data_IF_510408359596
#
_entry.id   IF_510408359596
#
_cell.length_a   1.000
_cell.length_b   1.000
_cell.length_c   1.000
_cell.angle_alpha   90.00
_cell.angle_beta   90.00
_cell.angle_gamma   90.00
#
_symmetry.space_group_name_H-M   'P 1'
#
loop_
_entity.id
_entity.type
_entity.pdbx_description
1 polymer ?
#
# COMPACT_ATOMS: atom_id res chain seq x y z
N UNK A 1 -11.08 10.77 30.15
CA UNK A 1 -10.99 11.89 29.73
C UNK A 1 -9.70 11.66 28.73
N UNK A 2 -9.61 11.38 27.52
CA UNK A 2 -9.18 10.89 26.45
C UNK A 2 -8.73 12.05 26.26
N UNK A 3 -7.05 13.00 25.91
CA UNK A 3 -6.62 14.02 25.53
C UNK A 3 -6.38 14.05 24.25
N UNK A 4 -7.03 15.14 23.71
CA UNK A 4 -7.64 15.82 22.50
C UNK A 4 -6.21 15.97 21.96
N UNK A 5 -5.09 15.97 22.59
CA UNK A 5 -3.67 16.60 21.58
C UNK A 5 -2.67 15.38 21.76
N UNK A 6 -3.18 13.80 21.47
CA UNK A 6 -3.03 12.95 20.88
C UNK A 6 -2.66 12.89 19.33
N UNK A 7 -4.11 13.49 18.80
CA UNK A 7 -3.92 13.04 17.66
C UNK A 7 -3.69 14.14 16.48
N UNK A 8 -2.60 15.04 16.66
CA UNK A 8 -1.81 15.79 16.22
C UNK A 8 -0.87 15.60 15.35
N UNK A 9 -0.56 15.13 14.13
CA UNK A 9 0.18 15.13 13.15
C UNK A 9 1.45 15.83 13.81
N UNK A 10 2.86 14.81 13.73
CA UNK A 10 4.29 15.62 14.57
C UNK A 10 4.92 16.36 12.84
N UNK A 11 4.89 17.30 13.43
CA UNK A 11 5.76 18.01 12.35
C UNK A 11 7.15 17.67 12.26
N UNK A 12 7.67 17.57 11.17
CA UNK A 12 9.27 17.51 10.80
C UNK A 12 10.29 18.39 11.46
N UNK A 13 9.98 19.78 11.56
CA UNK A 13 10.37 20.92 12.65
C UNK A 13 10.42 20.22 13.70
N UNK A 14 9.59 19.24 14.46
CA UNK A 14 9.13 19.39 15.65
C UNK A 14 9.80 17.83 16.03
N UNK A 15 10.36 16.78 15.42
CA UNK A 15 10.71 15.68 15.43
C UNK A 15 12.52 15.94 15.38
N UNK A 16 13.10 17.42 14.67
CA UNK A 16 14.13 17.96 14.16
C UNK A 16 14.82 18.23 15.67
N UNK A 17 13.77 19.32 16.38
CA UNK A 17 14.25 20.06 17.66
C UNK A 17 14.18 18.76 18.39
N UNK A 18 13.42 17.97 19.06
CA UNK A 18 13.12 17.34 19.79
C UNK A 18 15.12 16.13 19.73
N UNK A 19 15.23 15.42 18.07
CA UNK A 19 16.71 15.25 18.00
C UNK A 19 17.65 15.58 18.03
N UNK A 20 17.66 17.08 17.94
CA UNK A 20 19.35 18.01 18.15
C UNK A 20 18.50 18.84 19.41
N UNK A 21 18.28 18.45 20.51
CA UNK A 21 18.07 19.14 21.94
C UNK A 21 19.49 18.76 22.30
N UNK A 22 20.28 19.56 23.13
CA UNK A 22 21.06 19.24 23.78
C UNK A 22 20.62 18.21 24.84
N UNK A 23 19.88 18.06 25.35
CA UNK A 23 19.81 16.58 26.37
C UNK A 23 19.37 15.54 26.13
N UNK A 24 19.94 15.57 24.32
CA UNK A 24 19.74 13.85 23.97
C UNK A 24 20.83 13.89 23.17
N UNK A 25 22.46 14.65 23.44
CA UNK A 25 23.40 14.70 23.08
C UNK A 25 23.95 12.94 22.68
N UNK A 26 23.56 12.46 23.69
CA UNK A 26 24.42 11.53 24.63
C UNK A 26 23.69 10.21 24.32
N UNK A 27 22.23 10.63 24.35
CA UNK A 27 21.19 9.02 24.08
C UNK A 27 21.05 8.65 22.78
N UNK A 28 21.90 7.41 22.95
CA UNK A 28 21.79 6.51 21.71
C UNK A 28 20.05 5.99 21.88
N UNK A 29 19.59 5.90 20.20
CA UNK A 29 18.43 4.71 20.31
C UNK A 29 19.10 3.48 20.92
N UNK A 30 18.03 2.82 22.04
CA UNK A 30 18.47 1.46 22.75
C UNK A 30 18.80 0.74 21.71
N UNK A 31 19.73 -0.25 21.94
CA UNK A 31 20.33 -1.62 21.05
C UNK A 31 18.57 -1.92 21.13
N UNK A 32 18.47 -3.20 19.68
CA UNK A 32 17.45 -3.37 19.29
C UNK A 32 16.22 -2.28 18.73
N UNK A 33 16.49 -1.48 18.48
CA UNK A 33 15.28 0.24 18.22
C UNK A 33 15.67 -0.18 16.65
N UNK A 34 15.95 -1.62 16.05
CA UNK A 34 15.39 -1.87 14.86
C UNK A 34 13.84 -2.48 14.67
N UNK A 35 13.06 -2.27 13.46
CA UNK A 35 11.43 -2.80 13.10
C UNK A 35 10.34 -2.34 13.99
N UNK A 36 10.44 -2.38 15.22
CA UNK A 36 9.32 -2.09 16.13
C UNK A 36 8.61 -0.88 16.87
N UNK A 37 9.57 -0.02 16.97
CA UNK A 37 9.65 1.38 17.79
C UNK A 37 9.33 2.55 16.91
N UNK A 38 7.75 3.19 16.97
CA UNK A 38 7.20 4.61 16.04
C UNK A 38 7.33 5.85 17.01
N UNK A 39 9.36 5.94 17.63
CA UNK A 39 9.08 7.22 18.50
C UNK A 39 10.12 7.64 18.02
N UNK A 40 9.78 8.88 18.68
CA UNK A 40 11.04 9.96 18.89
C UNK A 40 11.14 10.87 20.40
N UNK A 41 12.62 11.42 20.39
CA UNK A 41 12.68 12.09 21.08
C UNK A 41 12.39 13.34 21.08
N UNK A 42 11.67 14.03 22.25
CA UNK A 42 11.09 15.44 22.49
C UNK A 42 12.61 16.43 23.29
N UNK A 43 11.92 17.50 22.95
CA UNK A 43 12.69 18.60 23.75
C UNK A 43 13.27 18.33 25.44
N UNK A 44 12.44 17.55 26.08
CA UNK A 44 12.98 17.01 27.45
C UNK A 44 13.71 15.88 27.61
N UNK A 45 14.18 15.14 26.67
CA UNK A 45 14.95 14.21 26.55
C UNK A 45 13.92 12.71 26.83
N UNK A 46 13.04 12.68 26.40
CA UNK A 46 11.83 11.51 26.74
C UNK A 46 11.57 10.93 25.10
N UNK A 47 11.52 9.34 25.24
CA UNK A 47 11.17 9.33 23.94
C UNK A 47 9.23 9.20 24.10
N UNK A 48 9.04 9.52 23.13
CA UNK A 48 7.65 9.57 22.64
C UNK A 48 7.16 9.24 21.65
N UNK A 49 5.82 8.10 21.72
CA UNK A 49 5.63 7.55 20.43
C UNK A 49 3.99 8.35 20.17
N UNK A 50 4.23 9.28 19.51
CA UNK A 50 2.87 9.93 19.19
C UNK A 50 1.88 9.22 17.96
N UNK A 51 2.46 7.89 17.59
CA UNK A 51 1.42 7.02 16.63
C UNK A 51 0.94 6.21 17.85
N UNK A 52 1.21 5.91 18.64
CA UNK A 52 0.88 4.92 20.27
C UNK A 52 -0.78 4.71 19.92
N UNK A 53 -1.24 5.98 19.89
CA UNK A 53 -3.00 6.30 19.49
C UNK A 53 -2.91 5.37 18.44
N UNK A 54 -2.11 5.70 17.46
CA UNK A 54 -2.76 4.84 16.28
C UNK A 54 -2.24 3.29 16.21
N UNK A 55 -1.77 2.52 17.22
CA UNK A 55 -1.57 1.09 17.56
C UNK A 55 -2.77 0.73 18.64
N UNK A 56 -3.06 2.42 19.47
CA UNK A 56 -4.01 1.55 20.71
C UNK A 56 -5.40 1.34 19.91
N UNK A 57 -6.08 2.19 18.62
CA UNK A 57 -6.87 1.56 17.65
C UNK A 57 -6.98 1.10 16.95
N UNK A 58 -7.96 0.32 16.57
CA UNK A 58 -8.24 -0.66 15.15
C UNK A 58 -8.45 0.00 14.06
N UNK A 59 -8.29 1.19 14.16
CA UNK A 59 -8.60 2.41 13.32
C UNK A 59 -8.26 3.79 13.99
N UNK A 60 -7.89 4.74 12.85
CA UNK A 60 -7.07 3.98 11.43
C UNK A 60 -5.90 3.78 11.82
N UNK A 61 -5.85 2.53 11.07
CA UNK A 61 -4.51 1.69 11.19
C UNK A 61 -3.97 1.96 9.39
N UNK A 62 -2.96 2.08 9.31
CA UNK A 62 -2.28 1.54 7.56
C UNK A 62 -2.71 0.87 6.86
N UNK A 63 -3.60 1.50 6.09
CA UNK A 63 -4.05 0.62 5.33
C UNK A 63 -3.07 0.58 3.82
N UNK A 64 -2.58 -0.94 3.28
CA UNK A 64 -2.27 -0.29 1.82
C UNK A 64 -3.32 0.18 0.84
N UNK A 65 -2.79 0.88 -0.04
CA UNK A 65 -4.26 1.60 -0.79
C UNK A 65 -4.26 0.25 -2.16
N UNK A 66 -3.51 -0.48 -2.46
CA UNK A 66 -3.95 -1.62 -3.20
C UNK A 66 -2.44 -2.13 -3.99
N UNK A 67 -2.64 -3.05 -4.96
CA UNK A 67 -2.02 -3.67 -5.53
C UNK A 67 -1.36 -3.77 -7.10
N UNK A 68 -0.11 -2.75 -7.53
CA UNK A 68 -0.32 -2.86 -9.27
C UNK A 68 0.37 -3.96 -9.16
N UNK A 69 0.14 -5.16 -10.11
CA UNK A 69 0.18 -6.22 -10.90
C UNK A 69 0.18 -6.09 -12.37
N UNK A 70 1.95 -6.77 -12.66
CA UNK A 70 1.78 -7.06 -13.73
C UNK A 70 1.64 -8.17 -14.07
N UNK A 71 0.91 -8.58 -14.74
CA UNK A 71 1.12 -10.41 -15.37
C UNK A 71 1.62 -10.35 -16.67
N UNK A 72 2.45 -11.27 -16.38
CA UNK A 72 3.14 -11.80 -17.62
C UNK A 72 3.38 -13.27 -17.70
N UNK A 73 2.35 -14.13 -18.22
CA UNK A 73 1.70 -15.73 -18.39
C UNK A 73 3.23 -16.16 -19.04
N UNK A 74 3.89 -15.66 -19.66
CA UNK A 74 5.01 -16.48 -20.59
C UNK A 74 5.83 -16.95 -19.51
N UNK A 75 6.33 -16.13 -18.40
CA UNK A 75 6.96 -16.37 -17.34
C UNK A 75 6.42 -16.99 -15.97
N UNK A 76 5.27 -17.93 -15.86
CA UNK A 76 5.11 -18.49 -14.92
C UNK A 76 6.11 -19.88 -14.95
N UNK A 77 6.30 -20.02 -13.15
CA UNK A 77 7.67 -21.08 -13.06
C UNK A 77 8.66 -20.95 -13.38
N UNK A 78 9.24 -19.66 -13.65
CA UNK A 78 10.40 -19.25 -13.08
C UNK A 78 11.20 -18.98 -12.09
N UNK A 79 12.15 -19.34 -11.86
CA UNK A 79 13.25 -19.00 -10.86
C UNK A 79 12.25 -17.34 -10.42
N UNK A 80 12.25 -17.26 -9.06
CA UNK A 80 11.77 -15.58 -8.65
C UNK A 80 12.99 -14.87 -9.07
N UNK A 81 12.78 -13.71 -10.14
CA UNK A 81 13.62 -12.90 -10.32
C UNK A 81 14.43 -11.85 -8.94
N UNK A 82 15.85 -11.54 -9.16
CA UNK A 82 16.18 -10.85 -8.55
C UNK A 82 15.78 -9.48 -8.74
N UNK A 83 15.26 -8.38 -7.97
CA UNK A 83 15.10 -6.57 -8.10
C UNK A 83 16.33 -5.84 -7.63
N UNK A 84 16.91 -5.23 -8.46
CA UNK A 84 18.10 -4.35 -8.43
C UNK A 84 17.64 -2.60 -8.20
N UNK A 85 17.78 -2.25 -6.89
CA UNK A 85 17.37 -0.77 -6.72
C UNK A 85 18.65 0.01 -6.62
N UNK A 86 18.46 1.14 -7.89
CA UNK A 86 20.10 1.75 -7.65
C UNK A 86 19.47 2.98 -6.79
N UNK A 87 20.83 2.72 -5.88
CA UNK A 87 20.81 4.02 -4.44
C UNK A 87 21.00 5.42 -5.57
N UNK A 88 21.39 5.87 -6.87
CA UNK A 88 22.15 7.12 -7.09
C UNK A 88 20.11 7.72 -7.81
N UNK A 89 19.83 6.34 -8.62
CA UNK A 89 18.54 7.43 -9.11
C UNK A 89 17.01 6.55 -8.41
N UNK A 90 17.11 6.11 -7.45
CA UNK A 90 16.32 4.68 -7.27
C UNK A 90 15.48 4.00 -8.57
N UNK A 91 16.01 3.88 -9.05
CA UNK A 91 15.54 2.75 -10.18
C UNK A 91 15.47 1.77 -9.74
N UNK A 92 14.66 0.79 -9.95
CA UNK A 92 14.32 -0.98 -10.30
C UNK A 92 14.30 -1.32 -10.82
N UNK A 93 15.14 -2.37 -11.04
CA UNK A 93 16.03 -3.27 -12.48
C UNK A 93 14.79 -4.73 -11.84
N UNK A 94 14.08 -5.20 -12.95
CA UNK A 94 14.01 -7.07 -13.12
C UNK A 94 14.06 -7.26 -14.22
N UNK A 95 15.07 -8.28 -14.30
CA UNK A 95 15.22 -9.04 -15.65
C UNK A 95 13.81 -10.31 -15.64
N UNK A 96 13.35 -10.95 -16.62
CA UNK A 96 12.92 -12.13 -16.63
C UNK A 96 13.19 -12.86 -17.73
N UNK A 97 13.69 -14.22 -17.71
CA UNK A 97 14.32 -15.24 -18.89
C UNK A 97 13.96 -16.17 -18.67
N UNK A 98 13.10 -16.73 -19.33
CA UNK A 98 12.49 -18.24 -19.63
C UNK A 98 12.59 -18.41 -21.20
N UNK A 99 13.70 -19.25 -21.08
CA UNK A 99 14.07 -19.98 -22.50
C UNK A 99 14.64 -18.62 -23.83
N UNK A 100 13.70 -17.97 -24.98
CA UNK A 100 13.63 -17.30 -25.73
C UNK A 100 13.15 -16.08 -25.22
N UNK A 101 12.12 -16.58 -24.20
CA UNK A 101 11.33 -14.94 -24.15
C UNK A 101 11.90 -14.34 -22.85
N UNK A 102 12.40 -13.10 -22.84
CA UNK A 102 12.90 -12.07 -22.17
C UNK A 102 11.77 -10.93 -21.95
N UNK A 103 11.70 -10.66 -20.82
CA UNK A 103 11.51 -9.32 -20.18
C UNK A 103 12.51 -7.95 -19.57
N UNK A 104 12.26 -7.15 -19.91
CA UNK A 104 12.88 -6.15 -18.73
C UNK A 104 11.91 -5.13 -18.05
N UNK A 105 12.25 -4.66 -17.09
CA UNK A 105 10.85 -4.17 -16.09
C UNK A 105 11.68 -3.35 -15.28
N UNK A 106 11.78 -1.51 -15.41
CA UNK A 106 12.41 -1.15 -14.62
C UNK A 106 11.04 -0.32 -14.10
N UNK A 107 10.92 0.12 -12.75
CA UNK A 107 10.17 0.73 -12.25
C UNK A 107 10.59 1.98 -11.35
N UNK A 108 9.87 3.16 -11.06
CA UNK A 108 10.56 4.05 -9.89
C UNK A 108 9.21 4.97 -9.08
N UNK A 109 9.23 5.04 -8.23
CA UNK A 109 8.35 5.53 -7.30
C UNK A 109 9.08 7.32 -6.88
N UNK A 110 8.08 8.15 -7.73
CA UNK A 110 8.76 9.31 -7.61
C UNK A 110 7.82 10.25 -6.34
N UNK A 111 8.66 10.69 -5.70
CA UNK A 111 7.76 11.50 -4.48
C UNK A 111 7.45 12.95 -5.15
N UNK A 112 8.08 13.81 -5.63
CA UNK A 112 7.93 15.00 -5.92
C UNK A 112 7.00 15.28 -6.83
N UNK A 113 6.80 14.17 -7.81
CA UNK A 113 5.45 14.19 -9.08
C UNK A 113 4.14 13.19 -8.41
N UNK A 114 4.55 12.42 -7.42
CA UNK A 114 3.28 11.18 -6.83
C UNK A 114 2.73 10.53 -7.74
N UNK A 115 3.87 9.69 -8.68
CA UNK A 115 3.79 8.75 -9.49
C UNK A 115 4.73 7.89 -9.75
N UNK A 116 3.68 6.66 -9.62
CA UNK A 116 4.63 5.43 -9.78
C UNK A 116 4.94 5.51 -11.75
N UNK A 117 5.89 4.81 -11.93
CA UNK A 117 6.72 4.79 -13.39
C UNK A 117 6.53 3.47 -13.58
N UNK A 118 6.63 2.52 -14.72
CA UNK A 118 7.18 1.09 -15.13
C UNK A 118 7.45 1.31 -16.74
N UNK A 119 8.85 1.12 -16.86
CA UNK A 119 9.24 1.15 -18.16
C UNK A 119 8.90 -0.43 -18.27
N UNK A 120 8.46 -1.27 -19.63
CA UNK A 120 8.94 -2.59 -19.70
C UNK A 120 9.09 -3.07 -21.18
N UNK A 121 9.92 -3.91 -21.35
CA UNK A 121 10.39 -3.99 -22.78
C UNK A 121 10.47 -5.83 -22.70
N UNK A 122 9.34 -6.58 -23.45
CA UNK A 122 9.44 -8.17 -23.64
C UNK A 122 9.80 -8.15 -25.11
N UNK A 123 10.22 -9.21 -25.29
CA UNK A 123 10.59 -10.08 -26.18
C UNK A 123 10.50 -11.38 -26.56
N UNK A 124 10.14 -11.94 -27.68
CA UNK A 124 9.12 -13.37 -28.01
C UNK A 124 8.11 -13.60 -27.19
N UNK A 125 7.38 -12.77 -26.95
CA UNK A 125 6.34 -13.28 -26.07
C UNK A 125 5.38 -14.57 -27.11
N UNK A 126 4.72 -14.94 -26.35
CA UNK A 126 3.23 -15.71 -26.96
C UNK A 126 2.00 -15.66 -26.36
N UNK A 127 2.15 -15.21 -24.71
CA UNK A 127 0.82 -14.85 -24.53
C UNK A 127 0.30 -13.33 -24.63
N UNK A 128 -0.41 -12.39 -24.14
CA UNK A 128 -0.94 -11.17 -23.67
C UNK A 128 -0.60 -10.48 -22.17
N UNK A 129 -0.01 -9.76 -22.18
CA UNK A 129 0.44 -8.42 -20.77
C UNK A 129 -0.48 -8.29 -20.87
N UNK A 130 -0.71 -7.94 -19.39
CA UNK A 130 -1.72 -7.56 -18.55
C UNK A 130 -1.22 -6.63 -17.13
N UNK A 131 -1.79 -5.75 -16.87
CA UNK A 131 -1.64 -4.52 -16.37
C UNK A 131 -3.01 -4.39 -15.32
N UNK A 132 -2.86 -4.77 -13.67
CA UNK A 132 -3.78 -5.00 -12.54
C UNK A 132 -4.07 -3.88 -11.70
N UNK A 133 -4.95 -3.02 -11.63
CA UNK A 133 -5.01 -2.36 -10.27
C UNK A 133 -6.29 -3.53 -8.93
N UNK A 134 -5.47 -3.95 -8.09
CA UNK A 134 -6.41 -4.41 -7.18
C UNK A 134 -6.52 -4.26 -5.86
N UNK A 135 -7.38 -3.92 -5.31
CA UNK A 135 -7.73 -3.84 -3.85
C UNK A 135 -8.80 -5.03 -3.19
N UNK A 136 -8.40 -5.54 -2.37
CA UNK A 136 -9.50 -6.37 -1.48
C UNK A 136 -10.05 -5.72 -0.53
N UNK A 137 -11.04 -5.95 -0.25
CA UNK A 137 -12.36 -5.43 0.79
C UNK A 137 -11.41 -5.96 2.18
N UNK A 138 -11.30 -4.92 2.48
CA UNK A 138 -10.63 -4.62 4.04
C UNK A 138 -11.49 -5.70 5.23
N UNK A 139 -10.37 -6.17 5.95
CA UNK A 139 -10.92 -7.60 6.84
C UNK A 139 -11.03 -7.15 7.87
N UNK A 140 -11.36 -6.15 8.56
CA UNK A 140 -10.42 -5.95 9.87
C UNK A 140 -11.38 -6.47 10.76
N UNK A 141 -11.21 -7.70 11.85
CA UNK A 141 -11.50 -8.31 12.95
C UNK A 141 -11.98 -7.61 14.39
N UNK A 142 -12.59 -7.12 14.47
CA UNK A 142 -13.31 -6.94 15.65
C UNK A 142 -12.43 -8.21 17.03
N UNK A 143 -12.30 -7.60 17.91
CA UNK A 143 -11.69 -8.46 19.07
C UNK A 143 -10.01 -9.05 18.97
N UNK A 144 -9.50 -8.85 18.15
CA UNK A 144 -8.13 -9.36 17.92
C UNK A 144 -7.15 -8.22 17.44
N UNK A 145 -7.21 -7.65 18.50
CA UNK A 145 -5.66 -6.38 18.19
C UNK A 145 -4.17 -7.32 19.38
N UNK A 146 -3.15 -7.30 18.76
CA UNK A 146 -1.83 -7.63 19.76
C UNK A 146 -1.93 -6.80 20.34
N UNK A 147 -1.91 -7.81 21.78
CA UNK A 147 -1.13 -6.97 23.14
C UNK A 147 -1.17 -5.53 23.32
N UNK A 148 -2.26 -5.27 24.39
CA UNK A 148 -1.69 -4.08 25.10
C UNK A 148 -2.46 -4.95 26.45
N UNK A 149 -1.89 -5.80 27.54
CA UNK A 149 -1.98 -6.21 28.29
C UNK A 149 -1.71 -5.08 29.66
N UNK A 150 -2.67 -4.34 29.23
CA UNK A 150 -3.21 -3.10 30.89
C UNK A 150 -4.93 -3.31 30.28
N UNK A 151 -4.86 -3.79 31.86
CA UNK A 151 -6.78 -3.87 32.14
C UNK A 151 -7.63 -2.43 31.73
N UNK A 152 -7.55 -1.47 30.75
CA UNK A 152 -8.54 -1.03 30.22
C UNK A 152 -8.60 -0.44 28.59
N UNK A 153 -9.06 -2.61 28.43
CA UNK A 153 -9.41 -2.51 27.42
C UNK A 153 -10.46 -1.79 26.08
N UNK A 154 -9.66 -1.50 25.01
CA UNK A 154 -10.45 -1.05 23.83
C UNK A 154 -11.74 -1.78 24.09
N UNK A 155 -13.37 -1.28 23.86
CA UNK A 155 -14.24 -2.01 24.09
C UNK A 155 -15.05 -2.07 22.65
N UNK A 156 -14.90 -3.00 21.85
CA UNK A 156 -15.35 -3.41 20.92
C UNK A 156 -17.02 -2.87 20.49
N UNK A 157 -17.61 -3.25 21.70
CA UNK A 157 -18.89 -3.11 21.88
C UNK A 157 -19.38 -1.39 21.71
N UNK A 158 -18.59 -1.32 22.63
CA UNK A 158 -18.88 0.58 22.64
C UNK A 158 -18.85 1.14 21.29
N UNK A 159 -17.77 0.60 20.22
CA UNK A 159 -17.51 1.32 19.76
C UNK A 159 -17.79 0.77 18.07
N UNK A 160 -18.86 -0.36 18.09
CA UNK A 160 -19.15 -1.09 17.14
C UNK A 160 -19.38 -0.37 15.90
N UNK A 161 -20.41 0.59 15.95
CA UNK A 161 -20.64 1.80 15.01
C UNK A 161 -19.54 1.95 14.33
N UNK A 162 -18.58 2.24 14.62
CA UNK A 162 -16.81 2.26 14.17
C UNK A 162 -15.72 1.66 13.38
N UNK A 163 -16.60 0.41 13.92
CA UNK A 163 -15.70 -1.12 13.52
C UNK A 163 -16.64 -1.80 12.47
N UNK A 164 -17.57 -1.25 11.91
CA UNK A 164 -19.07 -1.87 10.89
C UNK A 164 -17.52 -2.19 9.21
N UNK A 165 -18.45 -2.88 8.47
CA UNK A 165 -17.41 -3.98 7.39
C UNK A 165 -17.22 -2.06 6.81
N UNK A 166 -16.25 -1.91 6.11
CA UNK A 166 -15.66 -0.68 4.84
C UNK A 166 -16.92 -1.66 3.71
N UNK A 167 -17.29 0.04 2.66
CA UNK A 167 -17.79 -0.31 1.69
C UNK A 167 -16.92 -1.05 0.79
N UNK A 168 -17.16 -2.04 0.03
CA UNK A 168 -15.86 -2.77 -1.06
C UNK A 168 -15.32 -1.61 -2.01
N UNK A 169 -14.39 -1.63 -2.08
CA UNK A 169 -13.70 -0.79 -3.31
C UNK A 169 -14.17 -0.97 -4.76
N UNK A 170 -14.16 -0.49 -4.90
CA UNK A 170 -15.03 -0.01 -7.07
C UNK A 170 -13.69 0.18 -7.78
N UNK A 171 -14.03 -1.20 -8.87
CA UNK A 171 -13.40 -0.64 -10.00
C UNK A 171 -14.42 -0.02 -11.23
N UNK A 172 -13.21 1.02 -11.96
CA UNK A 172 -13.79 1.72 -13.26
C UNK A 172 -12.65 2.41 -14.04
N UNK A 173 -13.40 2.74 -15.22
CA UNK A 173 -12.44 3.52 -16.11
C UNK A 173 -13.12 4.64 -16.34
N UNK A 174 -12.00 5.70 -16.69
CA UNK A 174 -13.15 6.62 -17.97
C UNK A 174 -11.14 6.78 -19.58
N UNK A 175 -12.16 7.23 -19.90
CA UNK A 175 -10.93 7.04 -21.32
C UNK A 175 -10.02 5.91 -21.28
N UNK A 176 -8.92 6.63 -21.31
CA UNK A 176 -7.60 5.74 -21.49
C UNK A 176 -7.07 5.04 -20.08
N UNK A 177 -7.69 6.26 -19.07
CA UNK A 177 -7.39 5.42 -17.38
C UNK A 177 -8.46 4.44 -16.57
N UNK A 178 -8.07 3.63 -16.26
CA UNK A 178 -8.37 2.16 -14.98
C UNK A 178 -7.90 3.08 -13.76
N UNK A 179 -8.95 2.74 -13.13
CA UNK A 179 -8.74 2.98 -11.07
C UNK A 179 -9.27 1.80 -10.69
N UNK A 180 -8.94 2.04 -9.22
CA UNK A 180 -9.61 1.51 -7.79
C UNK A 180 -10.10 2.68 -7.08
N UNK A 181 -10.94 2.68 -6.26
CA UNK A 181 -11.40 3.40 -5.41
C UNK A 181 -11.75 2.89 -4.48
N UNK A 182 -11.67 3.78 -3.21
CA UNK A 182 -12.20 3.08 -2.07
C UNK A 182 -12.31 3.96 -0.97
N UNK A 183 -13.44 4.00 -0.26
CA UNK A 183 -14.07 4.74 1.04
C UNK A 183 -14.02 4.18 2.26
N UNK A 184 -13.63 5.62 2.99
CA UNK A 184 -13.63 4.50 4.60
C UNK A 184 -14.18 5.39 5.31
N UNK A 185 -15.36 5.17 5.72
CA UNK A 185 -16.44 6.13 6.58
C UNK A 185 -15.82 7.01 7.67
N UNK A 186 -16.75 7.92 7.86
CA UNK A 186 -16.22 8.92 9.25
C UNK A 186 -15.96 8.06 10.11
N UNK A 187 -14.68 8.79 10.48
CA UNK A 187 -14.36 7.91 12.44
C UNK A 187 -13.37 9.45 12.88
N UNK A 188 -12.66 9.15 14.13
CA UNK A 188 -12.28 10.16 15.34
C UNK A 188 -11.04 10.74 14.74
N UNK A 189 -10.23 10.71 13.64
CA UNK A 189 -9.27 11.01 12.82
C UNK A 189 -9.35 11.39 11.47
N UNK A 190 -10.32 11.25 10.90
CA UNK A 190 -11.04 11.90 9.31
C UNK A 190 -12.42 11.60 9.70
N UNK A 191 -12.81 12.78 10.36
CA UNK A 191 -13.91 12.87 10.39
C UNK A 191 -15.23 13.13 9.54
N UNK A 192 -15.06 13.39 8.27
CA UNK A 192 -15.55 13.35 6.90
C UNK A 192 -15.16 11.93 6.43
N UNK A 193 -14.76 11.11 7.22
CA UNK A 193 -14.13 9.55 6.28
C UNK A 193 -12.82 10.22 5.19
N UNK A 194 -12.43 8.71 4.80
CA UNK A 194 -10.96 9.09 4.07
C UNK A 194 -11.57 8.38 2.78
N UNK A 195 -11.48 8.43 1.95
CA UNK A 195 -11.20 8.42 0.16
C UNK A 195 -10.00 8.52 -0.29
N UNK A 196 -9.78 7.55 -1.22
CA UNK A 196 -8.12 7.42 -2.52
C UNK A 196 -8.90 6.65 -3.62
N UNK A 197 -8.34 6.80 -4.79
CA UNK A 197 -8.39 6.26 -5.87
C UNK A 197 -6.98 5.83 -6.23
N UNK A 198 -6.76 4.91 -6.18
CA UNK A 198 -5.44 4.34 -7.33
C UNK A 198 -5.47 4.26 -8.79
N UNK A 199 -4.98 5.28 -9.85
CA UNK A 199 -5.07 5.63 -11.08
C UNK A 199 -4.08 4.68 -11.75
N UNK A 200 -4.48 3.95 -13.20
CA UNK A 200 -3.15 3.57 -13.91
C UNK A 200 -3.51 4.64 -15.44
N UNK A 201 -2.34 4.48 -16.13
CA UNK A 201 -2.69 5.16 -17.43
C UNK A 201 -1.37 4.44 -18.02
N UNK A 202 -1.50 3.88 -19.53
CA UNK A 202 -0.62 3.92 -20.69
C UNK A 202 -0.55 4.32 -21.84
N UNK A 203 0.13 4.88 -21.91
CA UNK A 203 0.50 5.84 -23.68
C UNK A 203 0.74 5.16 -24.09
N UNK A 204 -0.15 4.74 -25.62
CA UNK A 204 1.10 4.52 -27.32
C UNK A 204 0.59 3.20 -27.25
N UNK A 205 -0.16 2.48 -26.43
CA UNK A 205 -0.65 0.99 -26.39
C UNK A 205 -2.10 0.80 -26.48
N UNK A 206 -2.58 0.26 -27.45
CA UNK A 206 -3.98 -0.24 -27.48
C UNK A 206 -3.99 -1.64 -26.46
N UNK A 207 -5.61 -1.45 -25.93
CA UNK A 207 -5.33 -1.86 -24.87
C UNK A 207 -7.43 -2.26 -24.34
N UNK A 208 -7.49 -3.22 -23.96
CA UNK A 208 -9.15 -3.45 -23.64
C UNK A 208 -8.85 -3.53 -22.26
N UNK A 209 -9.47 -2.57 -21.25
CA UNK A 209 -10.03 -2.31 -20.27
C UNK A 209 -10.92 -2.74 -19.52
N UNK A 210 -10.79 -4.34 -18.18
CA UNK A 210 -11.64 -4.73 -17.69
C UNK A 210 -11.88 -4.86 -16.02
N UNK A 211 -13.23 -4.20 -15.78
CA UNK A 211 -13.45 -4.16 -14.41
C UNK A 211 -14.08 -5.29 -13.71
N UNK A 212 -13.99 -5.94 -12.56
CA UNK A 212 -14.48 -6.73 -11.89
C UNK A 212 -14.40 -6.15 -10.41
N UNK A 213 -15.98 -6.32 -9.93
CA UNK A 213 -16.07 -6.11 -8.10
C UNK A 213 -16.56 -7.69 -7.39
N UNK A 214 -16.07 -7.48 -6.07
CA UNK A 214 -16.86 -7.98 -5.25
C UNK A 214 -16.37 -10.07 -5.70
N UNK A 215 -15.32 -9.95 -6.35
CA UNK A 215 -14.64 -11.25 -6.67
C UNK A 215 -13.57 -11.69 -5.90
N UNK A 216 -12.76 -12.82 -5.45
CA UNK A 216 -12.02 -13.37 -4.60
C UNK A 216 -10.64 -13.53 -5.51
N UNK A 217 -9.73 -13.70 -5.12
CA UNK A 217 -8.63 -13.99 -5.95
C UNK A 217 -7.93 -13.58 -6.84
N UNK A 218 -8.18 -12.34 -6.92
CA UNK A 218 -7.94 -10.51 -8.08
C UNK A 218 -6.44 -10.92 -7.92
N UNK A 219 -5.95 -10.28 -6.60
CA UNK A 219 -4.50 -10.44 -6.67
C UNK A 219 -3.42 -10.67 -6.10
N UNK A 220 -2.08 -10.65 -5.85
CA UNK A 220 -1.04 -11.65 -5.55
C UNK A 220 -1.29 -11.91 -4.04
N UNK A 221 -0.89 -13.25 -3.54
CA UNK A 221 -1.47 -13.74 -2.24
C UNK A 221 -0.39 -13.28 -1.49
N UNK A 222 -0.58 -12.89 -0.48
CA UNK A 222 0.29 -12.35 0.58
C UNK A 222 1.21 -13.71 1.33
N UNK A 223 2.58 -13.12 0.74
CA UNK A 223 3.65 -14.97 1.34
C UNK A 223 3.55 -14.63 2.75
N UNK A 224 2.38 -15.97 3.49
CA UNK A 224 3.78 -15.91 5.16
C UNK A 224 4.75 -16.51 5.24
N UNK A 225 6.19 -15.68 5.70
CA UNK A 225 7.06 -16.57 5.68
C UNK A 225 6.99 -17.26 7.12
N UNK A 226 6.80 -18.65 7.00
CA UNK A 226 6.36 -19.56 7.63
C UNK A 226 7.58 -19.93 9.38
N UNK A 227 8.45 -19.29 8.20
CA UNK A 227 9.48 -19.73 9.48
C UNK A 227 9.83 -18.02 10.08
N UNK A 228 9.44 -17.29 9.77
CA UNK A 228 9.49 -15.94 10.27
C UNK A 228 8.62 -15.43 11.72
N UNK A 229 8.54 -16.17 12.38
CA UNK A 229 7.67 -15.28 13.77
C UNK A 229 8.26 -14.64 14.57
N UNK A 230 8.25 -13.03 13.44
CA UNK A 230 8.64 -12.14 14.23
C UNK A 230 7.65 -11.64 15.50
N UNK A 231 8.02 -11.72 16.45
CA UNK A 231 7.40 -11.67 17.92
C UNK A 231 6.35 -13.33 18.38
N UNK A 232 7.09 -14.00 17.83
CA UNK A 232 5.92 -15.43 18.03
C UNK A 232 4.95 -15.77 17.20
N UNK A 233 4.38 -14.40 16.29
CA UNK A 233 3.21 -14.46 16.14
C UNK A 233 3.25 -14.88 14.69
N UNK A 234 2.05 -16.17 14.60
CA UNK A 234 1.38 -16.90 13.27
C UNK A 234 0.89 -15.25 12.93
N UNK A 235 1.76 -15.16 11.40
CA UNK A 235 1.10 -13.63 10.62
C UNK A 235 0.25 -14.78 9.59
N UNK A 236 -1.38 -15.00 9.95
CA UNK A 236 -2.46 -15.85 9.61
C UNK A 236 -3.28 -14.85 8.51
N UNK A 237 -2.28 -14.61 7.14
CA UNK A 237 -3.11 -13.94 6.02
C UNK A 237 -4.56 -14.42 5.39
N UNK A 238 -4.87 -15.82 6.07
CA UNK A 238 -5.96 -16.41 5.72
C UNK A 238 -7.38 -15.08 5.14
N UNK A 239 -7.65 -14.16 6.06
CA UNK A 239 -8.37 -13.65 5.94
C UNK A 239 -8.43 -12.36 4.57
N UNK A 240 -7.10 -12.00 4.24
CA UNK A 240 -7.04 -11.37 3.03
C UNK A 240 -7.05 -12.58 2.20
N UNK A 241 -6.73 -13.20 2.45
CA UNK A 241 -6.65 -14.62 1.12
C UNK A 241 -8.10 -14.78 0.61
N UNK A 242 -8.76 -15.26 1.64
CA UNK A 242 -10.26 -15.34 1.47
C UNK A 242 -11.23 -13.98 1.09
N UNK A 243 -10.67 -12.84 1.16
CA UNK A 243 -11.08 -11.60 1.00
C UNK A 243 -12.14 -11.59 -0.33
N UNK A 244 -13.17 -11.14 -0.59
CA UNK A 244 -13.26 -10.54 -2.04
C UNK A 244 -12.65 -9.45 -2.42
N UNK A 245 -12.54 -8.65 -3.52
CA UNK A 245 -11.85 -7.25 -3.65
C UNK A 245 -12.64 -7.08 -5.44
N UNK A 246 -11.48 -5.75 -5.56
CA UNK A 246 -12.01 -5.40 -6.66
C UNK A 246 -10.58 -5.10 -7.78
N UNK A 247 -10.93 -5.03 -8.83
CA UNK A 247 -9.91 -5.12 -10.03
C UNK A 247 -10.21 -4.66 -11.66
N UNK A 248 -9.20 -3.60 -11.87
CA UNK A 248 -9.19 -2.91 -13.28
C UNK A 248 -8.13 -3.19 -13.61
N UNK A 249 -8.21 -3.32 -15.07
CA UNK A 249 -7.27 -4.92 -15.56
C UNK A 249 -6.82 -4.09 -16.99
N UNK A 250 -6.22 -3.63 -16.90
CA UNK A 250 -5.96 -3.62 -18.57
C UNK A 250 -4.49 -4.71 -19.28
N UNK A 251 -5.73 -5.17 -20.50
CA UNK A 251 -5.35 -5.95 -21.55
C UNK A 251 -4.56 -5.07 -22.66
N UNK A 252 -3.07 -5.72 -22.60
CA UNK A 252 -2.46 -5.42 -23.99
C UNK A 252 -2.81 -5.74 -25.13
N UNK A 253 -2.93 -5.24 -26.52
CA UNK A 253 -2.94 -5.96 -27.31
C UNK A 253 -2.13 -6.45 -27.27
N UNK A 254 -1.93 -8.22 -28.21
CA UNK A 254 -0.78 -9.17 -28.61
C UNK A 254 0.35 -8.47 -29.57
N UNK A 255 1.64 -8.57 -29.13
CA UNK A 255 2.40 -8.36 -29.77
C UNK A 255 3.77 -9.45 -28.97
N UNK A 256 4.48 -9.45 -30.27
CA UNK A 256 5.60 -11.04 -30.09
C UNK A 256 6.69 -9.45 -29.22
N UNK A 257 7.13 -8.69 -29.63
CA UNK A 257 8.15 -7.70 -28.93
C UNK A 257 6.82 -7.15 -28.46
N UNK A 258 7.22 -6.37 -27.40
CA UNK A 258 6.60 -5.02 -26.73
C UNK A 258 7.14 -4.44 -25.55
N UNK A 259 6.98 -3.30 -26.12
CA UNK A 259 7.61 -1.82 -25.19
C UNK A 259 6.35 -1.14 -24.99
N UNK A 260 6.57 -0.84 -23.30
CA UNK A 260 5.50 0.34 -23.21
C UNK A 260 5.99 0.59 -21.95
N UNK A 261 5.33 2.19 -21.22
CA UNK A 261 5.37 2.55 -20.26
C UNK A 261 3.77 2.65 -19.61
N UNK A 262 3.72 2.63 -18.33
CA UNK A 262 2.86 2.65 -17.43
C UNK A 262 3.09 3.71 -16.39
N UNK A 263 1.52 4.55 -16.19
CA UNK A 263 1.88 5.28 -14.73
C UNK A 263 0.87 5.17 -14.00
N UNK A 264 1.37 5.54 -12.61
CA UNK A 264 0.10 5.21 -11.54
C UNK A 264 -0.02 6.06 -10.61
N UNK A 265 -0.54 6.87 -10.11
CA UNK A 265 -0.62 7.64 -9.28
C UNK A 265 -1.90 7.07 -8.01
N UNK A 266 -1.53 8.32 -6.79
CA UNK A 266 -2.47 7.51 -5.71
C UNK A 266 -2.94 9.38 -5.04
N UNK A 267 -4.42 9.11 -5.43
CA UNK A 267 -5.06 10.38 -4.77
C UNK A 267 -5.75 10.19 -3.60
N UNK A 268 -5.84 11.10 -2.55
CA UNK A 268 -6.47 10.92 -1.87
C UNK A 268 -7.54 12.25 -1.50
N UNK A 269 -8.28 12.14 -0.45
CA UNK A 269 -9.40 13.31 -0.07
C UNK A 269 -8.57 14.13 0.72
N UNK A 270 -7.38 14.22 0.68
CA UNK A 270 -6.58 15.35 1.62
C UNK A 270 -6.14 16.20 -0.16
N UNK A 271 -5.84 15.68 -1.19
CA UNK A 271 -5.37 15.82 -2.31
C UNK A 271 -6.63 17.32 -2.99
N UNK A 272 -7.75 16.77 -2.69
CA UNK A 272 -8.44 17.41 -3.82
C UNK A 272 -10.44 16.89 -3.39
N UNK A 273 -11.00 17.87 -3.66
CA UNK A 273 -12.70 17.16 -3.74
C UNK A 273 -12.84 16.03 -4.55
N UNK A 274 -12.55 16.50 -5.46
CA UNK A 274 -12.96 15.62 -6.89
C UNK A 274 -11.18 14.70 -7.26
N UNK A 275 -11.56 13.51 -6.54
CA UNK A 275 -9.92 12.52 -6.72
C UNK A 275 -9.96 11.88 -8.51
N UNK A 276 -10.90 11.93 -8.72
CA UNK A 276 -10.74 11.27 -10.57
C UNK A 276 -10.32 12.45 -11.41
N UNK A 277 -10.04 13.92 -10.98
CA UNK A 277 -9.90 14.99 -12.05
C UNK A 277 -8.12 15.60 -11.44
N UNK A 278 -8.21 15.45 -10.29
CA UNK A 278 -6.98 14.94 -9.79
C UNK A 278 -5.90 14.23 -10.06
N UNK A 279 -6.20 13.07 -10.12
CA UNK A 279 -5.43 11.86 -10.56
C UNK A 279 -5.76 11.65 -12.00
N UNK A 280 -5.96 12.80 -12.89
CA UNK A 280 -5.53 12.77 -14.63
C UNK A 280 -4.35 13.35 -15.04
#
# INVERSE_FOLDING_TARGET
RIHNDLYKPLPLAEIKKGAFAEVNNDKKPHAGWGEDHKCYMNTEGKWVDPYVAWSAYPFPCPKPVGQIILKSPDFLDIKQPDAYTSCHNGVTEVQLIKGKTKGNINYLVMMPENIIAIKADYRNLRHQISLRLYRHTDTVRLGHFFHYDKKENYNYEKEAEFNQSFESPESGQEGEFFWIKQQFPAEKTFPDGFKYIIMGYIPGVTKEIKNVDGVKNLGTKPMSNVNRKPGGLELDYNQIRKASGSAATAVLSYQENLEFSAFFTVVTSNDGDNLLEEAK
#
